data_IF_383070442157
#
_entry.id   IF_383070442157
#
_cell.length_a   1.000
_cell.length_b   1.000
_cell.length_c   1.000
_cell.angle_alpha   90.00
_cell.angle_beta   90.00
_cell.angle_gamma   90.00
#
_symmetry.space_group_name_H-M   'P 1'
#
loop_
_entity.id
_entity.type
_entity.pdbx_description
1 polymer ?
#
# COMPACT_ATOMS: atom_id res chain seq x y z
N UNK A 1 35.94 39.42 27.41
CA UNK A 1 36.20 38.34 27.35
C UNK A 1 36.02 37.87 25.96
N UNK A 2 36.30 36.41 24.99
CA UNK A 2 36.54 36.62 23.77
C UNK A 2 34.86 35.59 23.53
N UNK A 3 34.18 35.38 22.18
CA UNK A 3 33.24 34.89 22.22
C UNK A 3 33.47 33.61 21.88
N UNK A 4 32.75 32.81 22.32
CA UNK A 4 32.40 31.28 22.47
C UNK A 4 32.40 30.74 20.86
N UNK A 5 33.26 29.63 20.51
CA UNK A 5 33.34 29.34 19.37
C UNK A 5 32.00 28.46 19.25
N UNK A 6 31.17 28.63 17.71
CA UNK A 6 29.59 27.98 17.65
C UNK A 6 30.18 26.51 16.99
N UNK A 7 29.46 25.44 17.81
CA UNK A 7 29.48 24.15 17.23
C UNK A 7 29.23 23.38 16.22
N UNK A 8 30.13 24.02 14.93
CA UNK A 8 29.74 23.88 13.49
C UNK A 8 30.07 22.42 12.98
N UNK A 9 31.54 22.02 13.54
CA UNK A 9 31.94 20.48 13.32
C UNK A 9 30.85 19.46 13.88
N UNK A 10 30.01 19.66 15.19
CA UNK A 10 29.80 18.49 15.68
C UNK A 10 28.35 18.13 14.82
N UNK A 11 27.63 19.15 14.51
CA UNK A 11 26.27 19.30 13.68
C UNK A 11 26.76 18.48 12.24
N UNK A 12 27.67 18.66 12.04
CA UNK A 12 28.32 18.63 10.28
C UNK A 12 28.35 16.52 10.41
N UNK A 13 29.15 16.20 11.51
CA UNK A 13 28.93 14.67 11.64
C UNK A 13 27.71 13.78 12.13
N UNK A 14 26.94 14.50 12.45
CA UNK A 14 25.88 13.79 12.96
C UNK A 14 24.65 13.80 11.89
N UNK A 15 24.77 15.43 10.79
CA UNK A 15 23.91 14.80 9.52
C UNK A 15 24.55 13.80 8.39
N UNK A 16 25.93 13.67 8.73
CA UNK A 16 26.51 13.13 7.36
C UNK A 16 26.28 11.30 7.65
N UNK A 17 26.22 10.79 9.09
CA UNK A 17 25.72 10.02 10.09
C UNK A 17 24.06 9.41 9.37
N UNK A 18 23.30 10.42 9.87
CA UNK A 18 21.78 10.10 9.62
C UNK A 18 21.75 10.24 7.83
N UNK A 19 22.82 10.80 7.26
CA UNK A 19 22.27 10.31 5.72
C UNK A 19 22.59 8.94 5.53
N UNK A 20 23.88 8.69 5.95
CA UNK A 20 24.24 7.45 5.21
C UNK A 20 22.98 6.27 5.96
N UNK A 21 23.04 6.39 7.01
CA UNK A 21 21.51 5.33 7.44
C UNK A 21 20.16 5.44 6.33
N UNK A 22 20.13 6.51 6.34
CA UNK A 22 18.90 7.15 5.14
C UNK A 22 19.03 6.48 4.06
N UNK A 23 20.47 5.87 3.86
CA UNK A 23 20.36 5.56 2.48
C UNK A 23 20.23 3.34 2.62
N UNK A 24 20.58 3.14 3.36
CA UNK A 24 20.36 1.91 3.58
C UNK A 24 19.04 0.94 3.73
N UNK A 25 17.83 2.17 4.84
CA UNK A 25 16.71 1.51 5.16
C UNK A 25 15.41 2.06 4.13
N UNK A 26 14.90 1.17 3.70
CA UNK A 26 13.53 0.78 2.58
C UNK A 26 12.26 0.70 3.46
N UNK A 27 12.57 -0.24 4.81
CA UNK A 27 11.18 -0.76 5.66
C UNK A 27 10.99 0.27 6.31
N UNK A 28 11.71 0.95 7.27
CA UNK A 28 11.99 1.79 7.94
C UNK A 28 11.72 3.31 7.70
N UNK A 29 11.92 3.62 6.77
CA UNK A 29 11.61 5.07 5.77
C UNK A 29 9.81 4.88 5.76
N UNK A 30 9.22 3.46 5.59
CA UNK A 30 7.32 4.09 5.16
C UNK A 30 7.31 4.51 6.58
N UNK A 31 7.42 3.62 7.57
CA UNK A 31 7.15 3.14 9.12
C UNK A 31 7.33 4.99 9.93
N UNK A 32 8.51 5.44 9.59
CA UNK A 32 9.00 6.78 10.05
C UNK A 32 8.63 7.71 9.21
N UNK A 33 7.89 7.91 7.79
CA UNK A 33 6.70 8.50 7.39
C UNK A 33 5.45 8.63 7.48
N UNK A 34 5.06 7.20 8.01
CA UNK A 34 4.11 7.20 8.66
C UNK A 34 3.52 7.97 10.23
N UNK A 35 4.75 7.68 10.78
CA UNK A 35 4.89 8.71 12.43
C UNK A 35 4.75 10.47 11.84
N UNK A 36 5.89 10.33 11.30
CA UNK A 36 5.65 11.91 10.56
C UNK A 36 4.39 12.52 10.46
N UNK A 37 3.77 11.56 9.36
CA UNK A 37 2.38 11.70 8.92
C UNK A 37 1.37 12.24 10.01
N UNK A 38 1.24 11.31 11.43
CA UNK A 38 0.30 11.40 12.67
C UNK A 38 0.92 12.17 13.02
N UNK A 39 2.20 12.60 13.12
CA UNK A 39 2.46 13.80 14.01
C UNK A 39 2.07 14.86 13.54
N UNK A 40 2.44 15.00 12.41
CA UNK A 40 2.16 16.78 11.25
C UNK A 40 0.56 16.60 11.53
N UNK A 41 -0.15 16.03 11.64
CA UNK A 41 -1.83 15.23 11.55
C UNK A 41 -2.40 16.29 12.94
N UNK A 42 -1.71 15.67 13.88
CA UNK A 42 -2.05 15.89 15.39
C UNK A 42 -1.61 17.36 15.70
N UNK A 43 -0.30 17.87 15.48
CA UNK A 43 -0.19 19.57 15.29
C UNK A 43 -0.87 20.17 14.79
N UNK A 44 -1.32 19.87 13.71
CA UNK A 44 -2.60 20.97 12.94
C UNK A 44 -3.98 20.71 13.52
N UNK A 45 -4.43 19.45 14.59
CA UNK A 45 -5.56 19.70 15.39
C UNK A 45 -5.60 20.38 16.10
N UNK A 46 -4.43 20.75 16.78
CA UNK A 46 -4.21 21.29 17.82
C UNK A 46 -4.05 22.85 17.77
N UNK A 47 -3.59 23.36 16.49
CA UNK A 47 -3.02 24.87 15.87
C UNK A 47 -4.24 25.69 16.05
N UNK A 48 -3.32 26.70 17.05
CA UNK A 48 -4.45 27.66 16.62
C UNK A 48 -4.76 29.10 15.93
N UNK A 49 -5.66 29.06 16.07
CA UNK A 49 -6.21 30.51 14.45
C UNK A 49 -4.81 30.85 14.17
N UNK A 50 -4.22 31.92 15.02
CA UNK A 50 -3.02 32.91 14.42
C UNK A 50 -1.77 31.88 13.99
N UNK A 51 -1.47 30.26 14.31
CA UNK A 51 -0.68 29.81 14.13
C UNK A 51 -1.27 29.54 12.83
N UNK A 52 -2.09 29.27 12.70
CA UNK A 52 -2.61 28.51 11.21
C UNK A 52 -2.71 29.60 9.99
N UNK A 53 -3.14 30.84 10.64
CA UNK A 53 -3.00 31.95 9.47
C UNK A 53 -1.84 32.74 8.98
N UNK A 54 -0.10 32.14 10.37
CA UNK A 54 0.99 32.63 10.29
C UNK A 54 1.97 31.41 9.05
N UNK A 55 1.12 30.01 9.42
CA UNK A 55 1.58 29.31 8.55
C UNK A 55 1.60 29.11 6.98
N UNK A 56 0.04 29.55 7.06
CA UNK A 56 -0.26 29.90 5.65
C UNK A 56 0.20 31.01 4.94
N UNK A 57 0.20 31.91 5.80
CA UNK A 57 1.34 32.93 4.91
C UNK A 57 2.88 32.92 5.27
N UNK A 58 3.54 32.27 6.34
CA UNK A 58 4.65 31.95 5.26
C UNK A 58 4.73 30.46 4.39
N UNK A 59 3.83 29.65 4.23
CA UNK A 59 3.88 28.87 3.23
C UNK A 59 3.51 29.71 1.85
N UNK A 60 2.82 30.17 1.70
CA UNK A 60 2.60 31.56 0.61
C UNK A 60 3.81 32.19 0.03
N UNK A 61 4.59 32.31 1.33
CA UNK A 61 5.91 33.43 0.65
C UNK A 61 6.90 32.32 0.34
N UNK A 62 6.95 31.15 0.58
CA UNK A 62 8.30 30.15 0.14
C UNK A 62 7.61 29.97 -1.20
N UNK A 63 6.36 29.81 -1.70
CA UNK A 63 5.79 29.43 -2.80
C UNK A 63 5.92 30.15 -3.50
N UNK A 64 6.06 31.46 -3.03
CA UNK A 64 5.97 33.19 -4.26
C UNK A 64 7.28 33.02 -3.98
N UNK A 65 8.76 32.81 -3.60
CA UNK A 65 10.20 32.97 -3.42
C UNK A 65 10.39 31.90 -4.71
N UNK A 66 10.09 30.19 -4.32
CA UNK A 66 9.94 29.73 -5.46
C UNK A 66 9.35 29.72 -6.83
N UNK A 67 8.42 30.44 -6.91
CA UNK A 67 8.07 30.50 -8.31
C UNK A 67 8.91 31.46 -8.68
N UNK A 68 9.33 32.60 -8.28
CA UNK A 68 10.94 34.19 -8.69
C UNK A 68 11.59 33.08 -9.28
N UNK A 69 12.01 31.96 -8.24
CA UNK A 69 13.66 30.90 -8.82
C UNK A 69 13.78 30.24 -10.24
N UNK A 70 12.33 30.03 -10.36
CA UNK A 70 11.87 29.43 -11.74
C UNK A 70 12.39 29.77 -12.90
N UNK A 71 12.88 29.06 -13.97
CA UNK A 71 13.28 29.34 -14.97
C UNK A 71 12.10 29.69 -15.85
N UNK A 72 12.41 30.21 -17.00
CA UNK A 72 10.80 30.67 -18.11
C UNK A 72 9.99 29.62 -18.34
N UNK A 73 11.20 28.51 -18.84
CA UNK A 73 10.67 26.95 -19.22
C UNK A 73 10.20 25.69 -18.31
N UNK A 74 10.39 26.24 -17.25
CA UNK A 74 9.57 25.03 -16.26
C UNK A 74 8.58 25.69 -15.43
N UNK A 75 8.68 27.52 -15.80
CA UNK A 75 7.48 28.08 -15.41
C UNK A 75 5.90 27.53 -16.46
N UNK A 76 6.38 27.57 -17.79
CA UNK A 76 5.41 27.08 -18.14
C UNK A 76 5.16 25.34 -18.75
N UNK A 77 5.90 25.20 -18.62
CA UNK A 77 5.82 23.05 -18.14
C UNK A 77 5.00 22.91 -16.83
N UNK A 78 4.65 24.04 -15.80
CA UNK A 78 4.41 23.37 -14.55
C UNK A 78 2.88 23.97 -14.72
N UNK A 79 2.63 25.04 -15.51
CA UNK A 79 1.40 25.86 -16.32
C UNK A 79 0.57 24.41 -17.17
N UNK A 80 1.13 23.84 -18.21
CA UNK A 80 0.53 22.94 -19.15
C UNK A 80 0.12 22.29 -17.98
N UNK A 81 0.90 21.41 -17.33
CA UNK A 81 1.10 19.99 -16.58
C UNK A 81 -0.36 20.14 -16.20
N UNK A 82 -0.52 21.17 -15.05
CA UNK A 82 -1.80 22.16 -14.17
C UNK A 82 -2.93 21.86 -15.32
N UNK A 83 -2.99 22.49 -16.48
CA UNK A 83 -3.47 22.96 -17.42
C UNK A 83 -4.55 20.89 -17.72
N UNK A 84 -3.41 20.55 -18.25
CA UNK A 84 -3.57 19.30 -18.44
C UNK A 84 -4.38 17.96 -17.68
N UNK A 85 -3.68 18.32 -16.16
CA UNK A 85 -4.73 17.57 -15.00
C UNK A 85 -5.88 18.41 -14.94
N UNK A 86 -6.11 19.60 -15.28
CA UNK A 86 -7.58 20.43 -15.14
C UNK A 86 -8.32 19.67 -16.27
N UNK A 87 -7.53 19.65 -17.21
CA UNK A 87 -8.64 19.30 -18.52
C UNK A 87 -8.94 17.66 -18.29
N UNK A 88 -8.17 16.83 -17.80
CA UNK A 88 -8.32 15.15 -17.44
C UNK A 88 -9.42 15.45 -16.48
N UNK A 89 -9.44 16.16 -15.41
CA UNK A 89 -9.86 15.89 -14.35
C UNK A 89 -11.89 16.16 -14.93
N UNK A 90 -11.87 17.20 -15.86
CA UNK A 90 -12.89 18.03 -16.26
C UNK A 90 -13.84 16.66 -17.17
N UNK A 91 -12.97 16.00 -18.44
CA UNK A 91 -13.18 14.78 -19.25
C UNK A 91 -13.46 13.54 -18.08
N UNK A 92 -12.63 13.22 -17.34
CA UNK A 92 -12.74 11.97 -16.19
C UNK A 92 -14.35 12.39 -15.69
N UNK A 93 -14.65 13.32 -15.15
CA UNK A 93 -16.04 13.91 -14.91
C UNK A 93 -17.43 13.65 -15.61
N UNK A 94 -16.74 13.76 -16.82
CA UNK A 94 -18.32 13.81 -17.97
C UNK A 94 -18.39 11.80 -18.57
N UNK A 95 -17.45 11.19 -17.83
CA UNK A 95 -17.42 9.33 -18.23
C UNK A 95 -18.79 9.46 -17.31
N UNK A 96 -19.64 8.33 -18.33
CA UNK A 96 -20.96 7.27 -17.61
C UNK A 96 -20.31 5.94 -17.40
N UNK A 97 -20.51 5.94 -15.82
CA UNK A 97 -20.33 5.04 -14.72
C UNK A 97 -21.08 3.74 -15.24
N UNK A 98 -21.96 3.86 -15.83
CA UNK A 98 -22.75 2.58 -16.50
C UNK A 98 -22.12 1.85 -16.94
N UNK A 99 -21.99 0.59 -15.86
CA UNK A 99 -21.25 -0.79 -16.56
C UNK A 99 -19.71 -0.49 -16.61
N UNK A 100 -19.44 0.36 -16.28
CA UNK A 100 -17.71 0.60 -16.67
C UNK A 100 -16.58 0.18 -16.15
N UNK A 101 -16.95 -0.83 -14.79
CA UNK A 101 -16.19 -2.00 -14.58
C UNK A 101 -15.76 -3.23 -15.28
N UNK A 102 -16.85 -3.36 -16.72
CA UNK A 102 -17.14 -4.38 -17.85
C UNK A 102 -15.95 -3.88 -18.58
N UNK A 103 -16.18 -2.58 -18.78
CA UNK A 103 -15.24 -1.64 -19.98
C UNK A 103 -14.35 -0.94 -19.42
N UNK A 104 -12.82 -1.61 -18.54
CA UNK A 104 -12.48 -1.02 -17.86
C UNK A 104 -11.21 0.21 -19.17
N UNK A 105 -10.53 1.28 -18.96
CA UNK A 105 -10.47 2.01 -19.60
C UNK A 105 -9.02 3.05 -18.88
N UNK A 106 -7.76 2.21 -19.22
CA UNK A 106 -6.49 2.27 -18.05
C UNK A 106 -6.22 3.79 -18.50
N UNK A 107 -6.70 4.86 -19.16
CA UNK A 107 -6.85 6.24 -19.33
C UNK A 107 -7.35 7.11 -18.40
N UNK A 108 -8.23 6.29 -17.88
CA UNK A 108 -9.43 7.43 -16.66
C UNK A 108 -8.68 7.11 -15.26
N UNK A 109 -8.68 7.95 -14.63
CA UNK A 109 -8.48 7.99 -13.13
C UNK A 109 -9.75 8.19 -12.42
N UNK A 110 -10.16 6.92 -12.44
CA UNK A 110 -11.64 6.59 -11.69
C UNK A 110 -11.29 7.23 -10.12
N UNK A 111 -9.84 7.23 -9.40
CA UNK A 111 -10.33 7.08 -8.14
C UNK A 111 -10.44 8.54 -7.82
N UNK A 112 -10.43 9.98 -9.17
CA UNK A 112 -10.50 11.36 -8.87
C UNK A 112 -11.88 10.98 -9.58
N UNK A 113 -12.84 10.31 -9.60
CA UNK A 113 -13.92 10.63 -10.39
C UNK A 113 -14.77 10.79 -9.07
N UNK A 114 -15.82 11.92 -8.75
CA UNK A 114 -16.36 12.40 -7.48
C UNK A 114 -17.92 11.51 -7.35
N UNK A 115 -17.67 10.38 -7.53
CA UNK A 115 -19.16 9.36 -7.55
C UNK A 115 -18.21 7.93 -6.73
N UNK A 116 -17.13 8.25 -7.43
CA UNK A 116 -16.52 6.39 -6.83
C UNK A 116 -15.58 6.96 -5.71
N UNK A 117 -16.20 6.79 -4.72
CA UNK A 117 -15.98 7.36 -3.44
C UNK A 117 -15.71 5.60 -2.53
N UNK A 118 -14.07 4.63 -2.73
CA UNK A 118 -13.92 3.80 -1.85
C UNK A 118 -13.41 4.44 -0.55
N UNK A 119 -14.30 4.18 0.25
CA UNK A 119 -14.07 4.61 1.72
C UNK A 119 -13.56 3.83 2.49
N UNK A 120 -12.82 3.97 3.89
CA UNK A 120 -12.12 2.94 4.61
C UNK A 120 -13.22 1.55 4.98
N UNK A 121 -12.79 0.47 4.92
CA UNK A 121 -13.76 -0.98 5.34
C UNK A 121 -13.64 -1.23 7.04
N UNK A 122 -14.71 0.24 7.51
CA UNK A 122 -14.27 0.34 8.68
C UNK A 122 -15.55 -0.36 9.55
N UNK A 123 -16.82 -0.54 8.61
CA UNK A 123 -17.59 -0.99 9.53
C UNK A 123 -18.14 -2.97 9.78
N UNK A 124 -18.58 -3.43 10.68
CA UNK A 124 -18.50 -4.25 10.72
C UNK A 124 -19.76 -5.31 10.43
N UNK A 125 -19.64 -6.64 9.69
CA UNK A 125 -21.07 -7.36 9.60
C UNK A 125 -21.25 -7.46 10.89
N UNK A 126 -23.22 -7.29 11.11
CA UNK A 126 -23.86 -7.77 12.19
C UNK A 126 -23.22 -9.84 12.28
N UNK A 127 -23.89 -9.91 11.36
CA UNK A 127 -23.38 -11.86 11.61
C UNK A 127 -22.13 -12.75 11.45
N UNK A 128 -21.50 -12.14 10.49
CA UNK A 128 -20.14 -13.03 10.40
C UNK A 128 -19.30 -12.23 11.12
N UNK A 129 -18.91 -10.63 11.52
CA UNK A 129 -17.69 -9.73 11.99
C UNK A 129 -16.75 -9.30 11.29
N UNK A 130 -17.20 -9.72 9.64
CA UNK A 130 -16.31 -9.26 8.78
C UNK A 130 -16.25 -7.44 8.46
N UNK A 131 -15.33 -7.22 8.07
CA UNK A 131 -15.34 -5.74 7.75
C UNK A 131 -16.25 -5.41 6.58
N UNK A 132 -16.72 -4.56 5.95
CA UNK A 132 -17.18 -3.96 4.92
C UNK A 132 -16.97 -2.77 5.00
N UNK A 133 -17.13 -2.14 2.91
CA UNK A 133 -17.71 -0.57 3.41
C UNK A 133 -19.16 -0.08 4.08
N UNK A 134 -18.68 1.32 4.00
CA UNK A 134 -19.88 1.66 4.52
C UNK A 134 -21.18 1.66 3.53
N UNK A 135 -21.41 1.60 2.02
CA UNK A 135 -22.36 1.54 1.15
C UNK A 135 -22.51 0.39 0.41
N UNK A 136 -21.70 -0.75 1.09
CA UNK A 136 -21.68 -2.30 0.74
C UNK A 136 -23.48 -3.05 0.76
N UNK A 137 -23.46 -3.45 -0.35
CA UNK A 137 -25.20 -3.79 -0.62
C UNK A 137 -25.45 -5.20 0.89
N UNK A 138 -26.39 -5.25 1.41
CA UNK A 138 -26.50 -5.91 2.22
C UNK A 138 -26.83 -7.47 1.61
N UNK A 139 -25.91 -8.39 2.17
CA UNK A 139 -25.98 -9.54 1.62
C UNK A 139 -24.51 -10.10 1.17
N UNK A 140 -23.47 -8.97 0.72
CA UNK A 140 -22.59 -9.13 -0.21
C UNK A 140 -21.73 -10.16 0.46
N UNK A 141 -21.96 -10.00 2.17
CA UNK A 141 -21.21 -10.85 2.73
C UNK A 141 -21.85 -12.25 3.39
N UNK A 142 -22.23 -13.39 3.45
CA UNK A 142 -22.33 -14.33 4.35
C UNK A 142 -24.26 -14.29 4.37
N UNK A 143 -24.21 -13.99 2.80
CA UNK A 143 -26.06 -13.83 2.45
C UNK A 143 -26.73 -13.20 3.04
N UNK A 144 -26.05 -11.89 4.30
CA UNK A 144 -27.01 -11.23 5.10
C UNK A 144 -27.24 -12.31 6.78
N UNK A 145 -26.36 -13.40 6.60
CA UNK A 145 -26.22 -14.41 8.05
C UNK A 145 -26.90 -15.50 7.45
N UNK A 146 -27.42 -15.78 6.16
CA UNK A 146 -28.09 -16.91 5.90
C UNK A 146 -26.69 -18.27 5.39
N UNK A 147 -25.63 -17.89 5.20
CA UNK A 147 -24.43 -18.40 5.41
C UNK A 147 -23.58 -18.77 6.56
N UNK A 148 -23.48 -19.50 6.90
CA UNK A 148 -22.30 -19.70 8.03
C UNK A 148 -21.20 -20.22 7.90
N UNK A 149 -20.30 -19.92 7.52
CA UNK A 149 -18.76 -21.04 7.42
C UNK A 149 -18.88 -21.42 8.68
N UNK A 150 -18.20 -22.82 8.59
CA UNK A 150 -17.50 -23.37 9.66
C UNK A 150 -16.25 -22.96 9.50
N UNK A 151 -16.18 -22.93 11.32
CA UNK A 151 -15.28 -22.62 11.85
C UNK A 151 -13.74 -23.08 11.11
N UNK A 152 -12.62 -22.15 10.59
CA UNK A 152 -11.52 -22.51 9.94
C UNK A 152 -10.96 -23.71 11.26
N UNK A 153 -10.42 -24.33 10.75
CA UNK A 153 -9.22 -25.34 11.30
C UNK A 153 -8.19 -25.15 11.61
N UNK A 154 -7.22 -25.04 13.00
CA UNK A 154 -5.93 -24.25 12.86
C UNK A 154 -4.91 -25.61 11.63
N UNK A 155 -4.18 -24.54 11.16
CA UNK A 155 -3.27 -25.32 10.38
C UNK A 155 -2.19 -25.97 11.39
N UNK A 156 -1.34 -27.41 10.96
CA UNK A 156 -0.49 -27.89 11.75
C UNK A 156 0.76 -27.39 11.64
N UNK A 157 1.20 -27.71 12.48
CA UNK A 157 3.01 -27.30 12.60
C UNK A 157 3.42 -27.77 11.11
N UNK A 158 4.36 -27.58 10.80
CA UNK A 158 5.00 -26.14 11.26
C UNK A 158 4.35 -24.94 10.24
N UNK A 159 3.11 -24.69 9.79
CA UNK A 159 2.58 -23.79 9.34
C UNK A 159 1.83 -22.56 9.88
N UNK A 160 1.55 -23.45 11.31
CA UNK A 160 1.00 -22.77 12.33
C UNK A 160 1.80 -21.28 12.80
N UNK A 161 2.69 -21.84 13.37
CA UNK A 161 3.73 -21.02 13.33
C UNK A 161 4.41 -19.98 12.39
N UNK A 162 4.61 -20.68 11.37
CA UNK A 162 4.67 -19.37 9.81
C UNK A 162 3.74 -18.27 10.20
N UNK A 163 2.94 -18.41 10.32
CA UNK A 163 1.27 -17.32 9.84
C UNK A 163 0.87 -16.52 10.99
N UNK A 164 1.52 -17.14 12.30
CA UNK A 164 1.32 -16.25 13.67
C UNK A 164 1.74 -14.82 13.67
N UNK A 165 2.79 -14.63 12.82
CA UNK A 165 3.80 -13.50 12.74
C UNK A 165 4.58 -12.99 13.80
N UNK A 166 4.45 -13.98 15.01
CA UNK A 166 5.19 -13.90 16.55
C UNK A 166 6.49 -13.91 16.52
N UNK A 167 6.78 -14.66 15.69
CA UNK A 167 8.78 -15.21 15.22
C UNK A 167 8.77 -14.10 14.41
N UNK A 168 10.81 -13.65 13.80
CA UNK A 168 11.09 -13.04 13.17
C UNK A 168 11.33 -14.03 12.08
N UNK A 169 10.95 -15.46 11.82
CA UNK A 169 10.82 -16.28 10.98
C UNK A 169 9.55 -16.05 10.45
N UNK A 170 8.33 -15.94 11.40
CA UNK A 170 7.27 -16.03 10.73
C UNK A 170 6.63 -14.64 9.99
N UNK A 171 7.37 -12.82 10.48
CA UNK A 171 7.15 -12.00 9.68
C UNK A 171 8.32 -12.17 8.25
N UNK A 172 9.22 -12.74 8.21
CA UNK A 172 9.75 -12.79 7.31
C UNK A 172 9.11 -13.80 6.26
N UNK A 173 8.65 -15.11 6.27
CA UNK A 173 7.60 -15.76 5.71
C UNK A 173 6.43 -14.90 5.34
N UNK A 174 5.78 -14.44 6.26
CA UNK A 174 4.58 -13.29 5.60
C UNK A 174 4.83 -12.31 4.97
N UNK A 175 6.00 -11.47 4.91
CA UNK A 175 6.88 -10.58 4.12
C UNK A 175 7.03 -10.80 2.89
N UNK A 176 7.47 -12.71 2.28
CA UNK A 176 7.77 -13.16 0.87
C UNK A 176 7.10 -13.86 0.81
N UNK A 177 5.64 -14.25 1.63
CA UNK A 177 4.78 -15.46 1.66
C UNK A 177 4.23 -15.37 -0.11
N UNK A 178 4.14 -14.22 -0.65
CA UNK A 178 3.94 -14.25 -2.56
C UNK A 178 4.94 -15.25 -3.20
N UNK A 179 6.19 -14.99 -2.98
CA UNK A 179 7.73 -15.96 -3.31
C UNK A 179 6.78 -17.38 -2.56
N UNK A 180 7.05 -17.46 -1.68
CA UNK A 180 6.93 -19.05 -1.18
C UNK A 180 5.99 -19.50 -2.39
N UNK A 181 4.28 -18.95 -2.55
CA UNK A 181 3.44 -19.70 -3.19
C UNK A 181 3.75 -19.69 -4.14
N UNK A 182 4.44 -18.53 -4.58
CA UNK A 182 4.54 -19.03 -6.08
C UNK A 182 5.86 -20.13 -6.80
N UNK A 183 6.71 -20.29 -5.68
CA UNK A 183 7.04 -21.49 -5.55
C UNK A 183 6.86 -22.52 -5.69
N UNK A 184 6.02 -22.61 -4.58
CA UNK A 184 5.14 -24.06 -3.84
C UNK A 184 4.21 -24.32 -5.33
N UNK A 185 3.69 -22.86 -6.28
CA UNK A 185 2.70 -23.53 -7.42
C UNK A 185 3.61 -24.20 -8.38
N UNK A 186 4.75 -24.20 -8.64
CA UNK A 186 5.46 -24.83 -9.39
C UNK A 186 5.82 -26.14 -8.61
N UNK A 187 5.88 -26.49 -7.47
CA UNK A 187 6.18 -27.68 -7.21
C UNK A 187 4.99 -28.66 -6.13
N UNK A 188 3.95 -28.45 -6.37
CA UNK A 188 2.47 -29.32 -6.03
C UNK A 188 2.13 -29.81 -7.34
N UNK A 189 3.01 -31.31 -7.13
CA UNK A 189 2.15 -32.30 -7.98
C UNK A 189 1.44 -33.56 -7.08
N UNK A 190 0.48 -33.73 -7.22
CA UNK A 190 0.24 -35.22 -6.17
C UNK A 190 0.42 -36.19 -7.00
N UNK A 191 1.46 -37.12 -6.71
CA UNK A 191 0.75 -38.19 -7.52
C UNK A 191 0.53 -38.98 -6.37
N UNK A 192 -0.32 -40.10 -6.85
CA UNK A 192 -0.59 -41.13 -6.14
C UNK A 192 0.37 -42.42 -6.20
N UNK A 193 1.23 -42.63 -7.36
CA UNK A 193 1.72 -44.02 -7.25
C UNK A 193 3.54 -43.16 -7.90
N UNK A 194 4.39 -43.32 -7.23
CA UNK A 194 5.79 -43.23 -7.54
C UNK A 194 6.15 -44.10 -8.03
N UNK A 195 6.96 -44.40 -9.29
CA UNK A 195 8.27 -44.76 -9.71
C UNK A 195 9.59 -44.75 -9.85
N UNK A 196 10.03 -45.11 -8.61
CA UNK A 196 11.90 -44.69 -9.13
C UNK A 196 12.55 -45.99 -9.61
N UNK A 197 13.02 -45.79 -10.75
CA UNK A 197 13.91 -46.46 -11.44
C UNK A 197 15.37 -45.81 -10.95
N UNK A 198 16.18 -46.50 -10.93
CA UNK A 198 17.49 -45.85 -10.21
C UNK A 198 18.42 -44.50 -10.94
N UNK A 199 18.33 -43.62 -10.50
CA UNK A 199 18.21 -42.08 -10.96
C UNK A 199 18.34 -41.58 -12.05
N UNK A 200 16.83 -40.96 -12.07
CA UNK A 200 16.26 -40.08 -12.87
C UNK A 200 16.26 -38.88 -12.80
N UNK A 201 17.25 -38.25 -13.72
CA UNK A 201 17.38 -36.40 -13.04
C UNK A 201 15.98 -35.69 -13.48
N UNK A 202 15.62 -36.40 -14.08
CA UNK A 202 14.30 -35.68 -15.16
C UNK A 202 12.69 -36.59 -14.70
N UNK A 203 12.18 -35.96 -14.06
CA UNK A 203 10.63 -36.44 -13.81
C UNK A 203 9.93 -36.90 -15.13
N UNK A 204 8.64 -38.02 -15.35
CA UNK A 204 8.24 -37.85 -16.53
C UNK A 204 6.65 -38.57 -16.11
N UNK A 205 5.68 -37.60 -16.39
CA UNK A 205 4.20 -37.62 -16.02
C UNK A 205 3.52 -38.39 -17.25
N UNK A 206 3.16 -39.52 -16.34
CA UNK A 206 2.51 -40.71 -17.72
C UNK A 206 0.64 -40.38 -17.58
N UNK A 207 0.17 -39.10 -17.03
CA UNK A 207 -0.94 -39.35 -16.96
C UNK A 207 -1.94 -37.85 -17.17
N UNK A 208 -3.03 -37.65 -17.34
CA UNK A 208 -3.77 -36.22 -17.81
C UNK A 208 -3.80 -35.65 -16.25
N UNK A 209 -2.82 -34.49 -16.63
CA UNK A 209 -2.81 -33.65 -15.70
C UNK A 209 -4.43 -32.50 -15.20
N UNK A 210 -4.08 -32.58 -14.22
CA UNK A 210 -5.33 -31.93 -13.28
C UNK A 210 -4.58 -31.27 -12.50
N UNK A 211 -5.23 -29.83 -13.21
CA UNK A 211 -5.02 -28.70 -12.21
C UNK A 211 -5.50 -28.41 -11.06
N UNK A 212 -5.73 -28.51 -10.02
CA UNK A 212 -6.30 -28.08 -8.71
C UNK A 212 -6.73 -26.85 -8.76
N UNK A 213 -7.56 -26.10 -8.99
CA UNK A 213 -7.55 -24.71 -8.90
C UNK A 213 -7.75 -24.80 -7.48
N UNK A 214 -6.88 -24.45 -6.27
CA UNK A 214 -7.15 -23.51 -5.32
C UNK A 214 -7.09 -24.68 -4.12
N UNK A 215 -6.21 -24.36 -2.80
CA UNK A 215 -6.37 -24.90 -1.25
C UNK A 215 -6.93 -23.71 -1.01
N UNK A 216 -8.50 -23.59 -0.43
CA UNK A 216 -9.12 -22.94 0.47
C UNK A 216 -9.84 -23.63 1.18
#
# INVERSE_FOLDING_TARGET
MPPKRQNIGRCANAAKTKREERQSETEETAQRNEGNRLHMSQSHATESSQQHEARNEASRARIRELRQSLSYSDRNEKRDNNGLSMQMNRLNQLVKLDRIAFQYNSEIEYSLHPVVVVESMNKVYINCKALKFKNEAPGMCCLNGKVKLPPLKAPLEPSFSLVTGTTTQSNYFLNNIRNYNTCIQMTLFGATNIITENYMSMFKIQEQIYNTAGFL
#
